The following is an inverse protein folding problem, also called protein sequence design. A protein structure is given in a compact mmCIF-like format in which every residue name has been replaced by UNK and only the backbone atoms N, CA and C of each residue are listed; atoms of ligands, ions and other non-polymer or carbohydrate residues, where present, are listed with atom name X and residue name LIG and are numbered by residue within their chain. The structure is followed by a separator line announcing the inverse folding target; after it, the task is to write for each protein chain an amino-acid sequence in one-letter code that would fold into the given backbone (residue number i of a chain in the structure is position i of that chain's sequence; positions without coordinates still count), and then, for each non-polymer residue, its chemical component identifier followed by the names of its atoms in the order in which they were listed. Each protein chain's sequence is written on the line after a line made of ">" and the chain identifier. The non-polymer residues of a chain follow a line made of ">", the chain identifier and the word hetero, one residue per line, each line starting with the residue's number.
data_IF_620486568897
#
_entry.id   IF_620486568897
#
_cell.length_a   1.000
_cell.length_b   1.000
_cell.length_c   1.000
_cell.angle_alpha   90.00
_cell.angle_beta   90.00
_cell.angle_gamma   90.00
#
_symmetry.space_group_name_H-M   'P 1'
#
loop_
_entity.id
_entity.type
_entity.pdbx_description
1 polymer ?
#
# COMPACT_ATOMS: atom_id res chain seq x y z
N UNK A 1 1.60 15.09 -11.28
CA UNK A 1 0.44 15.17 -11.79
C UNK A 1 -0.18 16.22 -10.84
N UNK A 2 -0.86 16.67 -11.73
CA UNK A 2 -2.08 17.46 -10.50
C UNK A 2 -3.68 17.59 -11.38
N UNK A 3 -4.41 18.28 -9.80
CA UNK A 3 -5.50 18.44 -10.86
C UNK A 3 -5.87 20.37 -11.11
N UNK A 4 -6.00 20.46 -12.49
CA UNK A 4 -6.37 21.45 -13.30
C UNK A 4 -7.68 22.05 -13.62
N UNK A 5 -7.85 23.20 -13.34
CA UNK A 5 -9.26 23.91 -14.07
C UNK A 5 -9.20 24.19 -15.89
N UNK A 6 -10.19 23.70 -16.96
CA UNK A 6 -10.06 23.88 -18.00
C UNK A 6 -11.41 23.51 -18.52
N UNK A 7 -11.88 24.90 -19.42
CA UNK A 7 -12.95 24.92 -19.86
C UNK A 7 -14.66 24.36 -18.46
N UNK A 8 -14.18 25.47 -17.29
CA UNK A 8 -15.05 25.36 -16.33
C UNK A 8 -15.23 23.87 -15.95
N UNK A 9 -14.23 22.63 -15.63
CA UNK A 9 -14.19 21.61 -15.62
C UNK A 9 -13.24 20.94 -15.03
N UNK A 10 -13.05 20.28 -13.87
CA UNK A 10 -11.79 19.93 -13.26
C UNK A 10 -10.84 18.46 -14.23
N UNK A 11 -10.01 18.78 -14.33
CA UNK A 11 -9.08 17.36 -15.17
C UNK A 11 -8.14 16.74 -14.22
N UNK A 12 -7.76 15.99 -14.57
CA UNK A 12 -6.18 15.55 -13.92
C UNK A 12 -5.24 15.40 -15.12
N UNK A 13 -4.12 16.17 -14.68
CA UNK A 13 -3.16 16.43 -15.88
C UNK A 13 -2.18 15.50 -15.31
N UNK A 14 -1.16 15.01 -15.99
CA UNK A 14 0.07 14.05 -16.06
C UNK A 14 0.95 14.80 -17.46
N UNK A 15 2.33 15.49 -16.99
CA UNK A 15 3.30 15.98 -17.65
C UNK A 15 4.28 15.55 -17.59
N UNK A 16 4.79 14.48 -18.39
CA UNK A 16 6.17 14.18 -18.50
C UNK A 16 6.64 15.42 -19.18
N UNK A 17 8.26 15.62 -18.36
CA UNK A 17 9.05 16.62 -18.64
C UNK A 17 10.16 15.67 -19.23
N UNK A 18 10.92 16.29 -20.26
CA UNK A 18 12.69 16.22 -20.53
C UNK A 18 13.39 16.32 -19.17
N UNK A 19 14.34 15.25 -18.90
CA UNK A 19 15.17 15.58 -17.34
C UNK A 19 16.03 16.55 -17.55
N UNK A 20 16.09 17.55 -16.25
CA UNK A 20 16.99 18.58 -15.80
C UNK A 20 16.43 19.63 -16.56
N UNK A 21 14.98 19.83 -17.45
CA UNK A 21 14.41 20.75 -17.78
C UNK A 21 13.00 20.98 -17.46
N UNK A 22 12.22 22.40 -17.70
CA UNK A 22 11.14 22.82 -17.61
C UNK A 22 10.42 22.43 -18.73
N UNK A 23 10.71 21.74 -19.84
CA UNK A 23 9.96 21.66 -21.13
C UNK A 23 9.10 20.17 -21.00
N UNK A 24 8.12 20.51 -21.33
CA UNK A 24 7.48 19.11 -20.95
C UNK A 24 6.55 18.40 -22.30
N UNK A 25 7.20 17.40 -22.23
CA UNK A 25 7.34 16.46 -23.44
C UNK A 25 6.30 15.77 -24.18
N UNK A 26 5.61 15.28 -23.15
CA UNK A 26 4.17 14.93 -23.11
C UNK A 26 3.25 15.62 -22.18
N UNK A 27 1.58 15.63 -22.60
CA UNK A 27 0.64 15.71 -21.56
C UNK A 27 -0.49 14.83 -21.82
N UNK A 28 -0.49 14.35 -20.61
CA UNK A 28 -1.96 13.59 -20.75
C UNK A 28 -2.84 13.91 -19.94
N UNK A 29 -4.10 14.46 -20.51
CA UNK A 29 -5.61 14.88 -19.77
C UNK A 29 -6.47 14.32 -19.78
N UNK A 30 -7.07 14.19 -18.21
CA UNK A 30 -8.07 13.31 -18.32
C UNK A 30 -9.71 14.10 -17.45
N UNK A 31 -9.81 14.61 -18.37
CA UNK A 31 -11.42 15.05 -17.77
C UNK A 31 -12.13 14.05 -16.74
N UNK A 32 -11.93 14.65 -15.72
CA UNK A 32 -13.03 13.94 -14.24
C UNK A 32 -14.81 14.26 -14.64
N UNK A 33 -14.97 15.17 -15.68
CA UNK A 33 -16.18 15.75 -15.88
C UNK A 33 -17.06 16.30 -14.28
N UNK A 34 -16.54 16.77 -13.75
CA UNK A 34 -16.84 17.90 -12.70
C UNK A 34 -16.34 19.11 -13.25
N UNK A 35 -17.96 20.02 -12.61
CA UNK A 35 -17.70 21.66 -12.92
C UNK A 35 -16.93 22.17 -11.58
N UNK A 36 -16.17 22.55 -11.98
CA UNK A 36 -14.93 23.61 -11.41
C UNK A 36 -15.46 24.31 -10.05
N UNK A 37 -16.23 25.41 -10.41
CA UNK A 37 -17.04 26.04 -9.88
C UNK A 37 -17.64 25.73 -9.07
N UNK A 38 -18.05 24.49 -8.42
CA UNK A 38 -18.91 23.88 -7.35
C UNK A 38 -17.75 23.03 -6.43
N UNK A 39 -16.44 22.81 -7.22
CA UNK A 39 -15.51 21.76 -6.58
C UNK A 39 -14.68 22.33 -6.24
N UNK A 40 -14.41 21.52 -4.32
CA UNK A 40 -13.55 22.25 -3.76
C UNK A 40 -12.54 20.57 -3.82
N UNK A 41 -11.32 20.90 -3.35
CA UNK A 41 -10.55 20.20 -2.91
C UNK A 41 -9.71 20.07 -1.90
N UNK A 42 -10.00 18.79 -1.36
CA UNK A 42 -10.23 19.12 0.77
C UNK A 42 -8.61 18.88 0.86
N UNK A 43 -8.66 17.83 0.21
CA UNK A 43 -6.70 16.92 0.32
C UNK A 43 -6.27 16.10 -0.69
N UNK A 44 -5.05 16.50 -0.80
CA UNK A 44 -4.29 16.32 -2.17
C UNK A 44 -2.94 15.71 -1.60
N UNK A 45 -2.08 14.50 -2.35
CA UNK A 45 -1.10 14.34 -1.92
C UNK A 45 -0.58 13.49 -3.36
N UNK A 46 0.93 13.34 -2.80
CA UNK A 46 2.15 12.54 -4.09
C UNK A 46 2.36 12.78 -5.38
N UNK A 47 3.24 12.42 -6.11
CA UNK A 47 3.70 13.12 -7.17
C UNK A 47 3.67 11.77 -8.08
N UNK A 48 4.08 12.73 -9.56
CA UNK A 48 4.15 11.62 -10.35
C UNK A 48 2.31 10.79 -10.41
N UNK A 49 2.85 9.51 -11.00
CA UNK A 49 1.63 8.44 -10.97
C UNK A 49 1.05 7.66 -9.45
N UNK A 50 1.64 8.88 -8.95
CA UNK A 50 1.19 8.27 -6.98
C UNK A 50 0.27 9.52 -6.71
N UNK A 51 -0.13 10.14 -7.53
CA UNK A 51 -0.87 11.51 -7.11
C UNK A 51 -2.20 10.96 -7.17
N UNK A 52 -3.27 11.76 -5.67
CA UNK A 52 -4.59 11.26 -5.03
C UNK A 52 -5.36 12.71 -4.74
N UNK A 53 -6.22 12.80 -4.86
CA UNK A 53 -7.34 14.07 -4.14
C UNK A 53 -7.99 13.48 -3.80
N UNK A 54 -8.52 14.22 -2.83
CA UNK A 54 -10.01 13.92 -2.12
C UNK A 54 -10.78 15.15 -2.54
N UNK A 55 -12.24 15.90 -3.45
CA UNK A 55 -12.71 16.29 -3.73
C UNK A 55 -14.12 16.51 -3.67
N UNK A 56 -14.74 17.64 -2.93
CA UNK A 56 -16.23 18.28 -3.14
C UNK A 56 -16.22 18.79 -4.05
N UNK A 57 -17.48 17.72 -4.55
CA UNK A 57 -18.16 18.94 -5.68
C UNK A 57 -20.05 19.02 -5.19
N UNK A 58 -19.53 19.51 -3.93
CA UNK A 58 -20.81 20.11 -2.94
C UNK A 58 -22.46 18.83 -3.04
N UNK A 59 -22.01 18.01 -3.53
CA UNK A 59 -23.03 17.15 -3.89
C UNK A 59 -22.58 15.67 -3.79
N UNK A 60 -21.26 15.27 -3.82
CA UNK A 60 -20.61 13.87 -3.55
C UNK A 60 -19.02 14.03 -3.16
N UNK A 61 -18.32 13.66 -2.40
CA UNK A 61 -17.21 13.36 -2.46
C UNK A 61 -16.37 12.62 -3.04
N UNK A 62 -15.45 12.94 -3.88
CA UNK A 62 -15.13 11.74 -5.01
C UNK A 62 -13.66 11.49 -4.49
N UNK A 63 -13.11 10.33 -4.73
CA UNK A 63 -11.26 10.47 -4.62
C UNK A 63 -10.97 9.73 -6.45
N UNK A 64 -9.81 11.08 -6.52
CA UNK A 64 -9.20 11.16 -7.64
C UNK A 64 -7.60 10.82 -7.56
N UNK A 65 -7.55 9.76 -8.31
CA UNK A 65 -5.90 9.26 -8.52
C UNK A 65 -5.84 8.53 -10.08
N UNK A 66 -4.63 8.20 -10.65
CA UNK A 66 -4.16 8.00 -11.47
C UNK A 66 -4.27 6.66 -11.57
N UNK A 67 -4.46 5.61 -10.80
CA UNK A 67 -4.21 4.41 -10.57
C UNK A 67 -5.79 3.86 -10.58
N UNK A 68 -6.95 4.57 -10.79
CA UNK A 68 -7.68 4.23 -11.04
C UNK A 68 -8.63 4.12 -12.69
N UNK A 69 -9.44 3.12 -12.74
CA UNK A 69 -9.80 3.27 -14.53
C UNK A 69 -10.27 4.06 -14.97
N UNK A 70 -11.13 5.50 -14.12
CA UNK A 70 -11.45 6.31 -15.05
C UNK A 70 -10.68 7.01 -13.87
N UNK A 71 -9.93 7.41 -13.50
CA UNK A 71 -9.20 8.52 -12.79
C UNK A 71 -9.94 9.05 -11.25
N UNK A 72 -11.26 8.72 -11.55
CA UNK A 72 -12.15 9.36 -10.45
C UNK A 72 -13.15 8.21 -9.90
N UNK A 73 -13.65 8.21 -8.85
CA UNK A 73 -14.00 7.46 -7.60
C UNK A 73 -14.86 7.88 -6.71
N UNK A 74 -16.37 8.28 -6.96
CA UNK A 74 -17.42 8.43 -6.27
C UNK A 74 -17.27 7.59 -5.08
N UNK A 75 -17.47 8.59 -3.44
CA UNK A 75 -17.26 8.16 -2.64
C UNK A 75 -18.76 8.09 -1.95
N UNK A 76 -19.79 7.15 -1.34
CA UNK A 76 -21.20 7.65 -0.60
C UNK A 76 -20.84 7.90 0.46
N UNK A 77 -20.99 9.25 0.99
CA UNK A 77 -20.98 9.88 2.02
C UNK A 77 -22.27 8.78 3.17
N UNK A 78 -22.55 8.66 4.24
CA UNK A 78 -23.44 8.40 4.91
C UNK A 78 -24.66 9.80 5.23
N UNK A 79 -25.44 9.30 4.85
CA UNK A 79 -26.54 10.42 4.64
C UNK A 79 -26.95 11.07 6.06
N UNK A 80 -26.76 12.39 6.26
CA UNK A 80 -26.74 12.97 7.73
C UNK A 80 -25.37 12.87 8.70
N UNK A 81 -24.25 12.63 8.18
CA UNK A 81 -23.07 12.47 8.59
C UNK A 81 -22.34 14.07 8.60
N UNK A 82 -22.35 15.08 9.68
CA UNK A 82 -21.80 16.12 9.56
C UNK A 82 -20.20 15.89 9.53
N UNK A 83 -20.08 14.49 10.00
CA UNK A 83 -18.73 14.30 10.15
C UNK A 83 -17.45 14.64 8.78
N UNK A 84 -16.38 15.03 9.13
CA UNK A 84 -15.17 15.69 8.29
C UNK A 84 -14.40 14.42 7.96
N UNK A 85 -14.01 14.72 6.37
CA UNK A 85 -13.09 13.69 5.87
C UNK A 85 -12.01 13.77 6.65
N UNK A 86 -11.33 12.47 7.33
CA UNK A 86 -10.02 11.71 7.86
C UNK A 86 -9.33 11.09 7.01
N UNK A 87 -8.13 11.54 6.70
CA UNK A 87 -7.12 11.11 5.80
C UNK A 87 -6.01 10.26 6.84
N UNK A 88 -5.85 9.08 6.65
CA UNK A 88 -4.96 8.42 7.60
C UNK A 88 -3.85 8.04 6.60
N UNK A 89 -4.02 8.09 5.46
CA UNK A 89 -2.40 7.60 4.55
C UNK A 89 -3.14 8.16 3.01
N UNK A 90 -2.09 8.00 2.16
CA UNK A 90 -2.61 8.11 0.53
C UNK A 90 -3.56 7.55 -0.20
N UNK A 91 -4.38 5.80 0.64
CA UNK A 91 -4.82 5.00 0.67
C UNK A 91 -5.92 4.88 1.27
N UNK A 92 -5.78 5.29 2.81
CA UNK A 92 -6.76 5.11 3.34
C UNK A 92 -7.57 6.66 3.77
N UNK A 93 -9.09 6.70 3.88
CA UNK A 93 -9.34 7.49 4.91
C UNK A 93 -10.94 6.98 5.39
N UNK A 94 -11.34 7.98 6.56
CA UNK A 94 -12.17 7.62 7.11
C UNK A 94 -13.61 8.60 7.34
N UNK A 95 -14.51 8.61 7.51
CA UNK A 95 -15.95 9.49 7.93
C UNK A 95 -16.59 8.85 8.49
N UNK A 96 -16.91 9.34 9.84
CA UNK A 96 -17.39 8.28 10.93
C UNK A 96 -16.76 7.09 10.67
N UNK A 97 -17.56 6.21 11.25
CA UNK A 97 -17.53 4.96 11.80
C UNK A 97 -16.61 3.98 10.15
N UNK A 98 -16.83 4.92 9.05
CA UNK A 98 -16.72 4.62 7.88
C UNK A 98 -15.72 4.45 7.41
N UNK A 99 -15.01 3.44 6.73
CA UNK A 99 -13.34 3.27 6.47
C UNK A 99 -13.84 3.20 4.48
N UNK A 100 -12.91 4.06 4.17
CA UNK A 100 -12.43 3.84 2.68
C UNK A 100 -11.12 3.56 2.17
N UNK A 101 -10.88 2.71 1.26
CA UNK A 101 -9.71 2.39 0.76
C UNK A 101 -9.92 2.78 -0.74
N UNK A 102 -8.82 3.60 -1.05
CA UNK A 102 -8.85 4.66 -2.27
C UNK A 102 -9.97 5.04 -3.00
N UNK A 103 -11.01 5.27 -2.24
CA UNK A 103 -12.96 6.23 -2.52
C UNK A 103 -13.63 5.11 -2.32
N UNK A 104 -13.09 3.86 -1.90
CA UNK A 104 -14.49 2.82 -1.91
C UNK A 104 -14.56 2.43 -0.58
N UNK A 105 -15.41 1.73 -0.45
CA UNK A 105 -16.20 1.86 1.15
C UNK A 105 -15.89 0.38 1.55
N UNK A 106 -14.78 0.22 2.55
CA UNK A 106 -14.46 -1.03 3.12
C UNK A 106 -16.17 -1.13 3.66
N UNK A 107 -16.35 -2.30 3.80
CA UNK A 107 -17.35 -2.97 4.74
C UNK A 107 -17.09 -3.59 5.53
N UNK A 108 -17.52 -3.44 6.53
CA UNK A 108 -17.15 -4.29 8.31
C UNK A 108 -15.64 -4.31 8.36
N UNK A 109 -14.79 -3.30 7.67
CA UNK A 109 -14.16 -3.06 8.87
C UNK A 109 -14.17 -2.34 10.44
N UNK A 110 -13.80 -2.49 11.53
CA UNK A 110 -13.48 -1.82 12.55
C UNK A 110 -12.88 -0.62 12.52
N UNK A 111 -13.41 0.65 12.39
CA UNK A 111 -12.67 1.80 11.79
C UNK A 111 -12.22 2.43 13.36
N UNK A 112 -12.21 1.66 14.89
CA UNK A 112 -11.98 2.08 16.16
C UNK A 112 -10.52 1.25 16.36
N UNK A 113 -10.35 -0.16 15.54
CA UNK A 113 -9.34 -0.55 15.69
C UNK A 113 -8.53 -0.89 14.82
N UNK A 114 -8.81 0.25 13.50
CA UNK A 114 -8.03 0.06 12.36
C UNK A 114 -6.24 0.30 12.55
N UNK A 115 -5.81 0.04 12.22
CA UNK A 115 -4.05 0.32 12.41
C UNK A 115 -3.36 0.40 11.01
N UNK A 116 -2.70 1.52 10.54
CA UNK A 116 -2.09 1.42 9.63
C UNK A 116 -0.72 0.57 9.79
N UNK A 117 -0.04 -0.39 8.86
CA UNK A 117 1.56 -1.37 9.33
C UNK A 117 2.49 -0.42 8.72
N UNK A 118 3.37 0.16 9.47
CA UNK A 118 3.84 1.15 8.81
C UNK A 118 5.12 0.15 7.95
N UNK A 119 5.79 1.37 6.80
CA UNK A 119 6.37 1.24 5.58
C UNK A 119 6.05 -0.42 5.00
N UNK A 120 4.38 -0.63 5.35
CA UNK A 120 4.20 -1.49 4.31
C UNK A 120 2.85 -1.05 3.35
N UNK A 121 2.04 -2.06 3.15
CA UNK A 121 0.69 -1.49 2.42
C UNK A 121 -0.09 -2.35 3.39
N UNK A 122 -0.11 -2.86 4.30
CA UNK A 122 -1.14 -3.84 5.07
C UNK A 122 -1.63 -2.62 5.92
N UNK A 123 -2.68 -3.08 6.15
CA UNK A 123 -3.50 -2.60 7.23
C UNK A 123 -4.40 -3.45 8.24
N UNK A 124 -4.57 -3.73 9.58
CA UNK A 124 -5.62 -4.85 9.80
C UNK A 124 -6.30 -3.82 10.67
N UNK A 125 -7.55 -4.20 11.39
CA UNK A 125 -8.15 -4.14 12.35
C UNK A 125 -8.67 -5.00 13.64
N UNK A 126 -7.08 -6.25 14.19
CA UNK A 126 -7.39 -7.33 14.82
C UNK A 126 -8.10 -8.22 14.34
N UNK A 127 -9.12 -8.26 13.52
CA UNK A 127 -9.67 -9.25 12.79
C UNK A 127 -9.10 -9.96 11.25
N UNK A 128 -9.18 -8.87 10.94
CA UNK A 128 -9.13 -8.41 9.28
C UNK A 128 -7.49 -8.27 9.18
N UNK A 129 -6.92 -8.42 8.09
CA UNK A 129 -6.00 -8.23 7.59
C UNK A 129 -6.05 -7.35 5.90
N UNK A 130 -5.95 -5.96 5.57
CA UNK A 130 -6.14 -5.27 4.54
C UNK A 130 -4.78 -4.94 3.20
N UNK A 131 -4.79 -5.19 2.68
CA UNK A 131 -3.88 -5.12 1.31
C UNK A 131 -4.21 -4.99 0.33
N UNK A 132 -4.20 -3.25 0.03
CA UNK A 132 -4.65 -2.38 -1.13
C UNK A 132 -4.08 -3.23 -2.40
N UNK A 133 -4.40 -2.86 -3.19
CA UNK A 133 -3.19 -3.23 -4.53
C UNK A 133 -3.14 -2.05 -5.38
N UNK A 134 -2.30 -1.87 -6.44
CA UNK A 134 -2.45 -0.33 -7.40
C UNK A 134 -3.30 -0.20 -8.29
N UNK A 135 -3.93 -1.59 -8.48
CA UNK A 135 -4.69 -1.02 -9.85
C UNK A 135 -6.38 -1.63 -9.40
N UNK A 136 -6.14 -2.32 -8.51
CA UNK A 136 -7.50 -3.13 -8.71
C UNK A 136 -8.75 -3.29 -7.21
N UNK A 137 -8.01 -2.26 -6.10
CA UNK A 137 -8.85 -1.98 -4.99
C UNK A 137 -8.14 -2.59 -3.59
N UNK A 138 -8.61 -3.44 -3.07
CA UNK A 138 -8.55 -3.75 -1.17
C UNK A 138 -8.74 -5.64 -1.51
N UNK A 139 -7.88 -6.30 -0.96
CA UNK A 139 -8.20 -7.43 -0.48
C UNK A 139 -8.09 -7.61 0.90
N UNK A 140 -9.02 -8.66 1.91
CA UNK A 140 -8.92 -8.92 2.89
C UNK A 140 -8.65 -10.41 3.25
N UNK A 141 -7.53 -10.59 4.46
CA UNK A 141 -7.59 -11.60 5.07
C UNK A 141 -8.43 -11.69 6.32
N UNK A 142 -9.58 -12.64 6.04
CA UNK A 142 -10.52 -12.46 7.39
C UNK A 142 -9.74 -13.92 8.11
N UNK A 143 -10.00 -13.91 9.82
CA UNK A 143 -9.80 -14.67 10.92
C UNK A 143 -8.42 -14.44 10.95
N UNK A 144 -7.40 -13.78 10.74
CA UNK A 144 -6.27 -13.70 11.51
C UNK A 144 -5.61 -14.49 12.23
N UNK A 145 -4.36 -15.32 12.65
CA UNK A 145 -4.25 -15.94 13.76
C UNK A 145 -3.29 -15.08 14.41
N UNK A 146 -3.96 -14.18 14.88
CA UNK A 146 -2.62 -12.94 16.24
C UNK A 146 -1.83 -13.85 16.52
N UNK A 147 -0.89 -13.12 16.89
CA UNK A 147 0.62 -12.36 16.39
C UNK A 147 0.26 -12.41 15.16
N UNK A 148 0.31 -11.30 14.44
CA UNK A 148 0.62 -11.25 12.83
C UNK A 148 1.75 -10.25 12.71
N UNK A 149 3.01 -10.90 11.96
CA UNK A 149 4.26 -10.41 11.66
C UNK A 149 4.05 -9.93 10.31
N UNK A 150 4.67 -8.62 10.28
CA UNK A 150 4.49 -7.71 8.58
C UNK A 150 6.44 -7.87 8.63
N UNK A 151 6.73 -7.83 7.29
CA UNK A 151 8.03 -7.48 6.70
C UNK A 151 7.62 -6.16 6.59
N UNK A 152 9.01 -4.72 6.50
CA UNK A 152 8.49 -3.93 6.19
C UNK A 152 9.11 -4.06 4.38
N UNK A 153 8.58 -3.36 3.65
CA UNK A 153 8.86 -3.12 2.11
C UNK A 153 8.95 -4.25 1.22
N UNK A 154 8.11 -5.23 2.36
CA UNK A 154 7.82 -7.28 1.52
C UNK A 154 6.33 -7.42 1.58
N UNK A 155 6.23 -8.03 0.03
CA UNK A 155 4.58 -7.99 0.16
C UNK A 155 4.33 -9.85 0.82
N UNK A 156 4.91 -9.83 1.53
CA UNK A 156 4.99 -10.96 2.93
C UNK A 156 4.50 -10.75 4.21
N UNK A 157 3.30 -11.33 4.76
CA UNK A 157 3.53 -11.54 5.80
C UNK A 157 2.92 -12.88 6.52
N UNK A 158 3.07 -13.24 8.18
CA UNK A 158 2.86 -14.23 8.09
C UNK A 158 1.93 -13.93 9.94
N UNK A 159 1.31 -15.41 9.83
CA UNK A 159 0.54 -15.50 11.10
C UNK A 159 0.90 -17.01 12.15
N UNK A 160 0.24 -17.23 13.12
CA UNK A 160 0.69 -18.43 13.65
C UNK A 160 0.93 -19.64 13.33
N UNK A 161 -0.50 -19.69 12.01
CA UNK A 161 -0.92 -20.86 11.08
C UNK A 161 -0.05 -20.89 10.14
N UNK A 162 0.25 -19.85 9.27
CA UNK A 162 0.71 -20.02 7.71
C UNK A 162 1.36 -18.53 7.59
N UNK A 163 2.05 -18.76 6.02
CA UNK A 163 2.61 -17.61 5.09
C UNK A 163 1.80 -17.28 4.55
N UNK A 164 1.91 -15.90 4.15
CA UNK A 164 0.46 -15.29 2.97
C UNK A 164 1.58 -13.96 2.47
N UNK A 165 1.41 -14.14 1.12
CA UNK A 165 1.76 -13.20 0.29
C UNK A 165 0.90 -12.32 -0.24
N UNK A 166 1.22 -11.08 -0.96
CA UNK A 166 0.31 -10.51 -1.79
C UNK A 166 0.95 -9.34 -2.79
N UNK A 167 0.39 -9.25 -3.76
CA UNK A 167 1.40 -8.76 -4.92
C UNK A 167 0.47 -7.37 -5.32
N UNK A 168 1.36 -6.21 -5.36
CA UNK A 168 1.23 -5.06 -5.96
C UNK A 168 0.07 -4.54 -6.89
N UNK A 169 0.10 -5.98 -7.85
CA UNK A 169 -0.59 -5.82 -8.94
C UNK A 169 -1.91 -6.55 -8.99
N UNK A 170 -1.83 -7.60 -7.98
CA UNK A 170 -2.73 -8.90 -7.92
C UNK A 170 -3.44 -8.51 -6.67
N UNK A 171 -4.91 -9.20 -7.11
CA UNK A 171 -5.97 -8.59 -6.00
C UNK A 171 -6.23 -9.42 -4.82
N UNK A 172 -5.03 -10.76 -4.76
CA UNK A 172 -5.17 -11.77 -3.38
C UNK A 172 -4.48 -11.91 -2.81
N UNK A 173 -5.01 -11.73 -1.43
CA UNK A 173 -3.90 -12.59 -0.27
C UNK A 173 -4.12 -14.09 -0.82
N UNK A 174 -2.41 -14.66 -0.97
CA UNK A 174 -2.68 -15.75 -1.12
C UNK A 174 -1.74 -16.43 0.34
N UNK A 175 -1.86 -17.41 0.34
CA UNK A 175 -1.68 -18.17 1.57
C UNK A 175 -0.13 -19.05 0.37
N UNK A 176 0.47 -18.87 1.45
CA UNK A 176 2.24 -19.25 0.72
C UNK A 176 2.52 -20.47 1.58
N UNK A 177 3.39 -21.23 0.81
CA UNK A 177 4.14 -22.41 2.12
C UNK A 177 5.41 -21.74 1.82
N UNK A 178 5.92 -22.20 3.40
CA UNK A 178 7.45 -21.44 3.73
C UNK A 178 8.77 -22.15 3.46
N UNK A 179 7.90 -23.58 2.96
CA UNK A 179 9.33 -23.95 1.81
C UNK A 179 9.09 -22.92 0.09
N UNK A 180 8.47 -22.08 0.24
CA UNK A 180 8.47 -21.47 -1.33
C UNK A 180 9.62 -20.37 -1.38
N UNK A 181 10.12 -21.09 -2.48
CA UNK A 181 11.53 -19.68 -3.18
C UNK A 181 11.30 -18.15 -3.00
N UNK A 182 12.11 -17.96 -2.47
CA UNK A 182 12.04 -16.19 -2.53
C UNK A 182 12.98 -15.78 -3.86
N UNK A 183 12.61 -14.79 -4.33
CA UNK A 183 13.84 -14.25 -5.22
C UNK A 183 14.87 -13.10 -4.70
N UNK A 184 15.66 -12.92 -5.42
CA UNK A 184 16.63 -11.89 -5.29
C UNK A 184 16.13 -10.67 -4.86
N UNK A 185 14.83 -9.96 -5.26
CA UNK A 185 14.72 -8.66 -5.19
C UNK A 185 13.37 -8.57 -3.74
N UNK A 186 12.94 -9.29 -3.32
CA UNK A 186 12.22 -9.52 -2.17
C UNK A 186 12.98 -9.18 -0.89
N UNK A 187 14.37 -10.84 -1.17
CA UNK A 187 15.62 -10.70 -0.44
C UNK A 187 16.11 -9.39 -0.22
N UNK A 188 16.50 -8.23 -0.92
CA UNK A 188 17.27 -7.20 -0.47
C UNK A 188 16.09 -6.50 -0.46
N UNK A 189 15.19 -5.66 -0.66
CA UNK A 189 14.14 -5.15 0.36
C UNK A 189 13.83 -5.54 1.23
N UNK A 190 13.98 -6.66 2.24
CA UNK A 190 13.76 -6.94 3.40
C UNK A 190 14.97 -6.35 4.50
N UNK A 191 15.89 -7.12 3.73
CA UNK A 191 17.31 -6.48 4.44
C UNK A 191 17.42 -5.08 4.24
N UNK A 192 16.97 -3.97 3.16
CA UNK A 192 17.77 -3.10 3.13
C UNK A 192 16.55 -2.37 4.31
N UNK A 193 15.35 -2.31 4.73
CA UNK A 193 14.58 -2.10 5.51
C UNK A 193 14.64 -2.14 7.19
N UNK A 194 15.17 -3.76 6.90
CA UNK A 194 15.95 -4.50 8.66
C UNK A 194 16.97 -4.39 8.93
N UNK A 195 17.89 -4.68 8.66
CA UNK A 195 19.53 -5.07 9.07
C UNK A 195 20.22 -3.71 7.96
N UNK A 196 19.39 -2.74 7.10
CA UNK A 196 20.49 -1.35 7.27
C UNK A 196 20.23 0.03 7.35
N UNK A 197 19.08 -0.28 7.33
CA UNK A 197 18.16 0.98 8.15
C UNK A 197 18.30 1.73 7.23
N UNK A 198 18.06 1.50 5.55
CA UNK A 198 18.19 1.97 4.33
C UNK A 198 19.67 2.78 3.86
N UNK A 199 20.50 2.17 4.66
CA UNK A 199 21.69 2.52 4.13
C UNK A 199 22.72 1.94 3.25
N UNK A 200 22.89 2.20 1.97
CA UNK A 200 23.81 1.63 1.33
C UNK A 200 25.46 0.97 2.06
N UNK A 201 25.81 -0.04 1.69
CA UNK A 201 27.06 -0.39 1.71
C UNK A 201 28.08 0.41 1.60
N UNK A 202 29.16 0.93 3.03
CA UNK A 202 30.23 1.63 2.16
C UNK A 202 31.36 1.66 1.93
N UNK A 203 31.92 0.00 2.05
CA UNK A 203 32.57 -0.82 1.58
C UNK A 203 32.23 -1.90 0.95
N UNK A 204 33.38 -2.37 0.20
CA UNK A 204 33.16 -3.83 -0.52
C UNK A 204 33.03 -5.10 0.44
N UNK A 205 33.24 -5.52 1.51
CA UNK A 205 33.89 -6.17 2.80
C UNK A 205 32.54 -6.30 3.26
N UNK A 206 31.54 -5.58 3.78
CA UNK A 206 30.67 -5.03 3.89
C UNK A 206 29.63 -5.76 3.35
N UNK A 207 29.89 -5.76 1.79
CA UNK A 207 28.62 -5.58 0.88
C UNK A 207 28.69 -6.64 0.41
N UNK A 208 30.38 -8.09 0.46
CA UNK A 208 30.13 -9.28 0.76
C UNK A 208 30.15 -9.94 1.27
N UNK A 209 30.02 -9.96 3.19
CA UNK A 209 29.57 -10.74 4.05
C UNK A 209 28.23 -10.31 3.35
N UNK A 210 26.89 -9.34 3.81
CA UNK A 210 26.24 -9.06 3.10
C UNK A 210 25.27 -10.16 2.13
N UNK A 211 26.36 -10.27 0.90
CA UNK A 211 26.18 -11.19 -0.12
C UNK A 211 25.62 -12.33 0.39
N UNK A 212 26.60 -13.22 1.41
CA UNK A 212 27.01 -14.54 2.27
C UNK A 212 25.87 -14.55 2.73
N UNK A 213 25.21 -13.87 3.51
CA UNK A 213 23.98 -13.97 4.24
C UNK A 213 22.89 -14.32 3.18
N UNK A 214 22.69 -13.47 2.00
CA UNK A 214 21.65 -13.85 0.99
C UNK A 214 21.38 -14.71 1.00
N UNK A 215 22.59 -15.56 0.46
CA UNK A 215 23.04 -16.61 -0.39
C UNK A 215 22.51 -17.55 0.71
N UNK A 216 22.06 -17.83 2.39
CA UNK A 216 21.56 -18.20 2.68
C UNK A 216 19.97 -18.24 3.13
N UNK A 217 19.50 -17.39 2.77
CA UNK A 217 18.08 -17.00 2.18
C UNK A 217 17.63 -17.32 1.28
N UNK A 218 16.75 -19.00 1.62
CA UNK A 218 16.45 -19.45 0.08
C UNK A 218 14.69 -19.35 0.20
N UNK A 219 14.09 -19.49 1.41
CA UNK A 219 12.64 -19.73 1.45
C UNK A 219 11.75 -18.43 2.12
N UNK A 220 10.59 -18.38 1.74
CA UNK A 220 10.03 -17.53 2.81
C UNK A 220 10.18 -17.34 4.47
N UNK A 221 10.28 -18.88 5.22
CA UNK A 221 10.58 -18.84 6.08
C UNK A 221 12.12 -18.12 6.55
N UNK A 222 12.78 -18.29 5.68
CA UNK A 222 14.55 -18.34 6.27
C UNK A 222 14.10 -16.69 5.98
N UNK A 223 13.40 -15.69 5.45
CA UNK A 223 13.12 -14.18 5.43
C UNK A 223 12.56 -13.87 6.42
N UNK A 224 11.39 -14.94 7.01
CA UNK A 224 11.21 -14.59 8.49
C UNK A 224 11.85 -14.61 9.98
N UNK A 225 12.73 -15.68 9.65
CA UNK A 225 13.79 -16.11 10.89
C UNK A 225 14.54 -14.82 10.93
N UNK A 226 14.93 -14.17 9.28
CA UNK A 226 16.23 -13.22 9.58
C UNK A 226 15.59 -12.30 9.75
N UNK A 227 14.45 -12.03 9.62
CA UNK A 227 14.02 -10.12 9.89
C UNK A 227 13.91 -10.10 11.34
N UNK A 228 13.36 -11.54 11.86
CA UNK A 228 12.21 -11.34 13.33
C UNK A 228 13.32 -12.56 13.86
N UNK A 229 14.58 -12.17 14.62
CA UNK A 229 15.43 -13.64 15.20
C UNK A 229 15.11 -13.74 16.46
N UNK A 230 14.12 -12.59 16.83
CA UNK A 230 13.73 -12.27 18.32
C UNK A 230 12.37 -13.06 18.63
N UNK A 231 11.73 -13.86 17.45
CA UNK A 231 10.24 -14.32 17.53
C UNK A 231 10.40 -15.65 17.45
N UNK A 232 10.00 -15.85 18.70
CA UNK A 232 10.02 -17.85 19.10
C UNK A 232 8.71 -18.34 18.50
N UNK A 233 8.64 -17.83 17.02
CA UNK A 233 7.39 -18.33 16.39
C UNK A 233 7.74 -20.01 15.95
N UNK A 234 7.24 -21.06 16.18
CA UNK A 234 6.86 -22.22 14.99
C UNK A 234 6.24 -21.73 14.18
N UNK A 235 6.09 -21.23 12.70
CA UNK A 235 5.13 -21.44 11.86
C UNK A 235 5.09 -23.07 11.59
N UNK A 236 3.86 -23.52 11.78
CA UNK A 236 3.52 -24.92 11.40
C UNK A 236 3.79 -24.72 10.02
N UNK A 237 3.78 -24.43 9.06
CA UNK A 237 4.22 -24.39 7.42
C UNK A 237 5.95 -24.21 6.97
N UNK A 238 6.66 -23.64 8.32
CA UNK A 238 8.18 -23.18 8.21
C UNK A 238 9.01 -24.94 8.05
N UNK A 239 10.09 -25.02 7.84
CA UNK A 239 10.98 -26.41 7.48
C UNK A 239 11.47 -26.50 9.22
N UNK A 240 11.76 -27.45 9.69
CA UNK A 240 12.16 -27.52 10.89
C UNK A 240 13.66 -27.04 10.91
N UNK A 241 14.12 -26.29 12.29
CA UNK A 241 15.46 -25.89 12.21
C UNK A 241 16.08 -27.14 12.31
N UNK A 242 17.33 -27.65 11.49
CA UNK A 242 18.20 -28.60 11.88
C UNK A 242 19.21 -27.41 12.41
N UNK A 243 19.08 -28.27 13.97
CA UNK A 243 19.96 -27.24 14.57
C UNK A 243 21.68 -27.96 14.13
#
# INVERSE_FOLDING_TARGET
>A
MCLEEREGRLHLVHRRREWGSQRIMEEKVYDLELPSATCRVLKHGGEGPDFWAYVDSGRRLHYVSYWLPNKIRVMRRPRGSQESLLVLSPHYARIGQRLYCRGAWVPDADAERFHLVPETRFAHDGERVYAFTITEGLDVLEDAAWPIHFLPRCEHFADRRDFYWQSSWTKRIERVSGYTRIDAYEKKNVLQAHLRGDTDPQDDAEEKARADVLDGVRTVADLFRLALPDVDVQWAGAPAVHA
#
